data_IF_120476329694
#
_entry.id   IF_120476329694
#
_cell.length_a   1.000
_cell.length_b   1.000
_cell.length_c   1.000
_cell.angle_alpha   90.00
_cell.angle_beta   90.00
_cell.angle_gamma   90.00
#
_symmetry.space_group_name_H-M   'P 1'
#
loop_
_entity.id
_entity.type
_entity.pdbx_description
1 polymer ?
#
# COMPACT_ATOMS: atom_id res chain seq x y z
N UNK A 1 -23.08 -8.71 -7.24
CA UNK A 1 -22.91 -7.49 -6.97
C UNK A 1 -21.54 -7.14 -6.45
N UNK A 2 -21.37 -6.34 -6.32
CA UNK A 2 -19.88 -5.73 -5.29
C UNK A 2 -20.68 -4.21 -4.49
N UNK A 3 -19.82 -4.42 -3.46
CA UNK A 3 -20.07 -2.99 -2.46
C UNK A 3 -18.29 -2.77 -2.00
N UNK A 4 -17.93 -1.77 -1.95
CA UNK A 4 -16.66 -1.30 -1.05
C UNK A 4 -16.83 0.07 -0.81
N UNK A 5 -16.28 -0.01 0.61
CA UNK A 5 -15.95 1.31 1.03
C UNK A 5 -15.01 2.11 1.47
N UNK A 6 -14.49 3.47 2.16
CA UNK A 6 -13.16 3.81 1.84
C UNK A 6 -13.17 4.50 3.34
N UNK A 7 -11.71 4.42 4.04
CA UNK A 7 -11.65 5.56 4.95
C UNK A 7 -10.81 6.87 4.84
N UNK A 8 -10.94 7.09 3.59
CA UNK A 8 -10.31 8.13 3.24
C UNK A 8 -10.34 8.12 1.54
N UNK A 9 -10.63 9.38 0.89
CA UNK A 9 -11.20 10.46 -0.32
C UNK A 9 -12.15 9.53 -1.17
N UNK A 10 -12.69 9.80 -1.88
CA UNK A 10 -14.01 9.63 -2.83
C UNK A 10 -13.82 8.68 -4.13
N UNK A 11 -14.63 7.88 -3.94
CA UNK A 11 -15.20 6.84 -5.13
C UNK A 11 -15.57 8.12 -6.64
N UNK A 12 -15.51 7.42 -7.90
CA UNK A 12 -16.05 8.00 -8.98
C UNK A 12 -16.84 6.69 -9.78
N UNK A 13 -18.40 6.80 -9.68
CA UNK A 13 -18.81 5.91 -10.24
C UNK A 13 -18.22 5.91 -12.12
N UNK A 14 -18.45 4.79 -12.20
CA UNK A 14 -18.09 4.28 -13.35
C UNK A 14 -19.66 4.05 -14.36
N UNK A 15 -19.99 3.60 -15.72
CA UNK A 15 -21.24 3.25 -15.96
C UNK A 15 -21.50 2.11 -15.37
N UNK A 16 -21.58 1.32 -14.65
CA UNK A 16 -22.22 -0.43 -14.03
C UNK A 16 -21.93 0.09 -12.48
N UNK A 17 -21.87 1.28 -11.92
CA UNK A 17 -22.01 1.85 -10.42
C UNK A 17 -22.43 2.54 -10.12
N UNK A 18 -22.44 2.77 -8.58
CA UNK A 18 -23.41 4.27 -8.04
C UNK A 18 -22.51 4.61 -6.84
N UNK A 19 -22.07 6.09 -6.78
CA UNK A 19 -21.52 5.85 -5.31
C UNK A 19 -22.70 6.75 -4.43
N UNK A 20 -22.38 7.08 -3.15
CA UNK A 20 -23.51 7.51 -2.02
C UNK A 20 -23.49 8.61 -1.95
N UNK A 21 -24.60 9.69 -0.87
CA UNK A 21 -24.12 10.69 -1.05
C UNK A 21 -22.61 11.93 -0.75
N UNK A 22 -22.04 10.85 -0.08
CA UNK A 22 -20.71 11.12 0.62
C UNK A 22 -19.70 10.63 -0.42
N UNK A 23 -19.78 10.38 -1.35
CA UNK A 23 -18.60 9.63 -2.18
C UNK A 23 -17.16 8.47 -1.59
N UNK A 24 -18.09 8.44 -0.02
CA UNK A 24 -17.15 7.16 0.48
C UNK A 24 -17.48 5.70 0.41
N UNK A 25 -18.62 5.75 -0.28
CA UNK A 25 -18.88 4.33 -0.92
C UNK A 25 -19.32 4.02 -2.21
N UNK A 26 -19.54 2.91 -3.00
CA UNK A 26 -19.66 2.19 -4.17
C UNK A 26 -20.40 1.10 -4.13
N UNK A 27 -21.58 1.32 -4.91
CA UNK A 27 -21.61 -0.11 -5.38
C UNK A 27 -22.53 -0.13 -7.00
N UNK A 28 -22.66 -1.44 -7.50
CA UNK A 28 -23.46 -1.59 -8.66
C UNK A 28 -24.92 -1.17 -8.64
N UNK A 29 -25.07 -0.52 -10.29
CA UNK A 29 -26.55 -0.42 -9.89
C UNK A 29 -27.39 -1.40 -10.70
N UNK A 30 -26.72 -2.80 -11.70
CA UNK A 30 -27.42 -3.85 -12.26
C UNK A 30 -26.98 -5.09 -11.64
N UNK A 31 -27.85 -5.53 -11.10
CA UNK A 31 -27.69 -7.01 -10.33
C UNK A 31 -26.92 -8.32 -11.54
N UNK A 32 -27.35 -7.73 -12.49
CA UNK A 32 -26.75 -8.50 -14.00
C UNK A 32 -25.15 -8.25 -14.22
N UNK A 33 -24.74 -7.35 -14.12
CA UNK A 33 -23.96 -6.47 -14.13
C UNK A 33 -22.43 -7.85 -13.90
N UNK A 34 -21.57 -8.57 -14.41
CA UNK A 34 -20.33 -9.43 -13.87
C UNK A 34 -19.11 -8.64 -14.39
N UNK A 35 -19.21 -7.41 -14.71
CA UNK A 35 -17.39 -6.54 -14.45
C UNK A 35 -18.52 -5.01 -13.67
N UNK A 36 -17.33 -4.63 -12.90
CA UNK A 36 -17.94 -3.21 -12.33
C UNK A 36 -16.95 -2.26 -12.20
N UNK A 37 -16.39 -0.91 -13.19
CA UNK A 37 -15.37 -0.04 -13.07
C UNK A 37 -15.60 1.32 -12.19
N UNK A 38 -14.74 1.14 -11.67
CA UNK A 38 -14.54 2.69 -10.88
C UNK A 38 -13.97 3.26 -10.55
N UNK A 39 -13.96 4.31 -10.70
CA UNK A 39 -12.21 4.99 -10.21
C UNK A 39 -12.69 5.56 -8.18
N UNK A 40 -11.24 5.80 -8.28
CA UNK A 40 -11.01 6.28 -6.80
C UNK A 40 -10.17 7.87 -6.64
N UNK A 41 -10.66 8.81 -5.86
CA UNK A 41 -9.79 9.87 -6.03
C UNK A 41 -9.14 10.21 -4.64
N UNK A 42 -8.18 10.02 -4.57
CA UNK A 42 -7.38 10.74 -3.17
C UNK A 42 -7.82 11.74 -2.47
N UNK A 43 -7.60 11.52 -1.00
CA UNK A 43 -8.09 12.79 -0.06
C UNK A 43 -7.27 13.79 -0.42
N UNK A 44 -7.26 15.18 -0.21
CA UNK A 44 -6.71 16.52 -0.22
C UNK A 44 -5.61 16.68 1.23
N UNK A 45 -6.16 15.76 2.16
CA UNK A 45 -4.98 15.54 3.40
C UNK A 45 -4.29 14.35 2.81
N UNK A 46 -2.65 14.55 3.13
CA UNK A 46 -2.30 13.32 2.67
C UNK A 46 -2.37 11.92 4.20
N UNK A 47 -2.04 10.94 3.84
CA UNK A 47 -2.22 9.73 4.78
C UNK A 47 -2.56 8.87 3.94
N UNK A 48 -2.91 7.43 4.66
CA UNK A 48 -3.12 6.13 4.34
C UNK A 48 -4.41 6.56 4.25
N UNK A 49 -5.26 5.79 3.15
CA UNK A 49 -6.58 4.86 3.09
C UNK A 49 -6.79 4.30 2.20
N UNK A 50 -7.65 3.30 3.00
CA UNK A 50 -8.04 1.76 3.19
C UNK A 50 -9.41 1.41 2.32
N UNK A 51 -9.56 0.48 1.48
CA UNK A 51 -10.35 0.07 0.63
C UNK A 51 -11.15 -1.19 0.78
N UNK A 52 -12.00 -0.86 1.44
CA UNK A 52 -12.77 -2.39 1.94
C UNK A 52 -13.78 -2.98 0.74
N UNK A 53 -13.90 -4.26 1.04
CA UNK A 53 -14.60 -4.76 -0.93
C UNK A 53 -15.24 -6.21 -0.56
N UNK A 54 -16.72 -5.78 -0.69
CA UNK A 54 -17.48 -7.52 -0.56
C UNK A 54 -17.90 -7.33 -1.87
N UNK A 55 -17.76 -8.54 -2.80
CA UNK A 55 -18.05 -8.85 -4.00
C UNK A 55 -19.20 -10.45 -3.59
N UNK A 56 -20.25 -10.36 -3.98
CA UNK A 56 -21.57 -11.23 -4.15
C UNK A 56 -21.62 -11.93 -5.49
N UNK A 57 -20.99 -12.97 -5.50
CA UNK A 57 -20.73 -13.17 -7.24
C UNK A 57 -22.48 -14.17 -7.12
N UNK A 58 -23.92 -14.15 -7.01
CA UNK A 58 -24.24 -15.28 -7.22
C UNK A 58 -24.48 -15.73 -8.60
N UNK A 59 -24.26 -17.32 -9.05
CA UNK A 59 -24.66 -17.97 -10.24
C UNK A 59 -25.93 -17.62 -11.26
N UNK A 60 -26.52 -17.03 -10.27
CA UNK A 60 -28.31 -16.90 -10.59
C UNK A 60 -29.44 -17.55 -10.63
N UNK A 61 -28.55 -19.04 -10.67
CA UNK A 61 -30.30 -20.16 -10.57
C UNK A 61 -31.13 -20.26 -9.93
N UNK A 62 -31.32 -19.51 -8.59
CA UNK A 62 -32.13 -19.37 -7.07
C UNK A 62 -31.95 -20.37 -6.45
N UNK A 63 -30.93 -21.16 -6.41
CA UNK A 63 -30.39 -22.42 -5.36
C UNK A 63 -29.49 -22.08 -4.50
N UNK A 64 -29.20 -22.60 -3.03
CA UNK A 64 -28.19 -22.26 -2.16
C UNK A 64 -26.91 -22.58 -2.73
N UNK A 65 -26.56 -23.61 -3.57
CA UNK A 65 -25.32 -24.31 -4.31
C UNK A 65 -24.36 -23.20 -5.41
N UNK A 66 -23.38 -22.58 -5.17
CA UNK A 66 -22.29 -22.27 -6.62
C UNK A 66 -22.61 -20.42 -6.26
N UNK A 67 -23.35 -19.92 -5.14
CA UNK A 67 -22.80 -18.66 -5.40
C UNK A 67 -21.24 -18.35 -4.21
N UNK A 68 -20.81 -17.64 -4.82
CA UNK A 68 -19.55 -16.99 -4.33
C UNK A 68 -19.41 -15.71 -3.68
N UNK A 69 -19.30 -15.65 -2.22
CA UNK A 69 -18.88 -14.37 -1.43
C UNK A 69 -17.58 -14.04 -1.59
N UNK A 70 -16.79 -13.17 -1.93
CA UNK A 70 -15.41 -12.95 -1.82
C UNK A 70 -15.45 -11.23 -1.06
N UNK A 71 -14.47 -11.38 0.09
CA UNK A 71 -14.27 -10.09 0.56
C UNK A 71 -12.32 -9.78 0.19
N UNK A 72 -12.81 -8.82 -0.66
CA UNK A 72 -10.88 -8.67 -1.08
C UNK A 72 -10.11 -8.80 -0.30
N UNK A 73 -9.12 -9.57 0.33
CA UNK A 73 -8.14 -10.39 0.35
C UNK A 73 -8.24 -11.60 -0.88
N UNK A 74 -6.76 -11.71 -1.44
CA UNK A 74 -6.84 -13.27 -2.67
C UNK A 74 -6.93 -14.33 -1.77
N UNK A 75 -7.70 -14.44 -0.49
CA UNK A 75 -8.07 -15.70 0.27
C UNK A 75 -9.82 -16.01 -0.02
N UNK A 76 -9.94 -17.09 -0.88
CA UNK A 76 -10.96 -17.74 -0.56
C UNK A 76 -11.90 -18.40 1.06
N UNK A 77 -10.86 -18.20 1.53
CA UNK A 77 -11.41 -18.90 3.28
C UNK A 77 -11.17 -17.71 4.07
N UNK A 78 -11.00 -16.38 3.50
CA UNK A 78 -10.70 -15.37 4.47
C UNK A 78 -12.41 -14.81 5.32
N UNK A 79 -12.36 -15.08 6.16
CA UNK A 79 -13.89 -14.87 7.21
C UNK A 79 -13.37 -13.50 7.39
N UNK A 80 -12.32 -12.61 7.30
CA UNK A 80 -12.04 -11.10 8.09
C UNK A 80 -11.72 -10.66 6.35
N UNK A 81 -12.05 -9.40 6.35
CA UNK A 81 -11.94 -8.33 5.18
C UNK A 81 -10.27 -7.85 5.51
N UNK A 82 -9.25 -8.23 4.00
CA UNK A 82 -8.12 -7.37 4.22
C UNK A 82 -8.20 -6.21 3.78
N UNK A 83 -8.10 -4.75 4.06
CA UNK A 83 -8.00 -3.72 2.91
C UNK A 83 -7.26 -3.32 2.06
N UNK A 84 -7.67 -2.98 0.65
CA UNK A 84 -6.78 -2.34 -0.21
C UNK A 84 -6.00 -0.81 0.37
N UNK A 85 -4.78 -1.00 0.23
CA UNK A 85 -4.04 -0.21 0.94
C UNK A 85 -3.45 0.89 -0.03
N UNK A 86 -3.87 2.41 -0.04
CA UNK A 86 -3.10 3.80 -0.67
C UNK A 86 -2.44 4.31 -0.09
N UNK A 87 -2.05 4.70 0.02
CA UNK A 87 -1.24 6.39 0.52
C UNK A 87 -1.36 7.28 -0.16
N UNK A 88 -2.12 8.72 -0.16
CA UNK A 88 -1.87 9.70 -0.33
C UNK A 88 -0.88 10.64 0.08
N UNK A 89 0.46 10.96 -1.07
CA UNK A 89 1.47 11.67 -0.67
C UNK A 89 1.29 13.21 -0.89
N UNK A 90 1.90 13.91 0.10
CA UNK A 90 2.26 14.89 0.33
C UNK A 90 2.85 15.49 -1.40
N UNK A 91 3.21 17.26 -1.23
CA UNK A 91 3.80 17.61 -2.11
C UNK A 91 5.27 17.00 -2.15
N UNK A 92 6.49 17.03 -2.81
CA UNK A 92 7.58 16.32 -2.27
C UNK A 92 7.56 14.95 -1.66
N UNK A 93 6.95 14.32 -2.21
CA UNK A 93 6.87 12.75 -1.42
C UNK A 93 6.50 12.02 -3.02
N UNK A 94 6.89 11.28 -3.84
CA UNK A 94 6.46 10.80 -5.06
C UNK A 94 6.58 9.50 -4.70
N UNK A 95 5.72 8.21 -4.92
CA UNK A 95 6.32 6.79 -4.98
C UNK A 95 6.46 6.24 -6.38
N UNK A 96 7.93 5.66 -6.57
CA UNK A 96 8.21 5.13 -7.61
C UNK A 96 8.18 3.20 -7.54
N UNK A 97 7.98 2.89 -8.68
CA UNK A 97 7.51 0.97 -8.43
C UNK A 97 6.57 0.61 -7.83
N UNK A 98 6.45 -0.47 -7.73
CA UNK A 98 5.14 -1.08 -7.18
C UNK A 98 5.77 -2.26 -5.94
N UNK A 99 5.13 -2.45 -5.11
CA UNK A 99 5.63 -3.14 -3.52
C UNK A 99 5.44 -4.33 -4.29
N UNK A 100 6.24 -5.59 -3.96
CA UNK A 100 5.96 -6.88 -3.76
C UNK A 100 4.81 -7.90 -3.01
N UNK A 101 3.94 -8.71 -3.45
CA UNK A 101 3.31 -9.32 -2.60
C UNK A 101 4.33 -10.33 -1.38
N UNK A 102 3.52 -10.09 -0.52
CA UNK A 102 3.68 -10.89 0.65
C UNK A 102 3.38 -12.45 0.73
N UNK A 103 3.14 -13.63 1.53
CA UNK A 103 3.12 -15.20 1.39
C UNK A 103 1.98 -15.01 0.94
N UNK A 104 0.50 -14.05 1.71
CA UNK A 104 -0.97 -14.03 1.54
C UNK A 104 -1.58 -13.07 0.22
N UNK A 105 -0.47 -12.93 -0.79
CA UNK A 105 -0.47 -11.51 -1.91
C UNK A 105 -1.18 -10.34 -1.45
N UNK A 106 -0.92 -9.61 -0.30
CA UNK A 106 -1.06 -8.38 0.10
C UNK A 106 -0.06 -7.67 -0.11
N UNK A 107 -0.38 -6.25 -0.74
CA UNK A 107 0.28 -5.32 -1.06
C UNK A 107 0.92 -4.39 -0.15
N UNK A 108 2.07 -4.07 0.49
CA UNK A 108 2.45 -2.96 1.12
C UNK A 108 2.66 -1.98 0.11
N UNK A 109 2.25 -0.93 1.14
CA UNK A 109 2.29 1.03 0.78
C UNK A 109 3.38 1.19 1.80
N UNK A 110 3.88 2.66 0.99
CA UNK A 110 5.14 3.68 1.83
C UNK A 110 4.39 4.69 1.26
N UNK A 111 4.72 6.11 2.30
CA UNK A 111 4.23 7.19 1.82
C UNK A 111 4.90 7.99 2.98
N UNK A 112 5.02 9.23 3.19
CA UNK A 112 4.69 10.57 4.43
C UNK A 112 3.66 11.02 4.35
N UNK A 113 3.36 11.50 5.54
CA UNK A 113 2.07 12.19 6.38
C UNK A 113 2.00 13.81 6.05
N UNK A 114 3.14 14.36 6.02
CA UNK A 114 3.48 15.73 6.10
C UNK A 114 4.63 16.06 4.70
N UNK A 115 4.82 17.26 4.65
CA UNK A 115 5.37 18.18 3.11
C UNK A 115 7.19 18.01 3.97
N UNK A 116 7.88 17.43 2.80
CA UNK A 116 9.40 17.32 3.60
C UNK A 116 10.10 18.89 3.22
N UNK A 117 9.72 19.85 4.53
CA UNK A 117 9.89 21.11 3.99
C UNK A 117 11.39 21.18 5.19
N UNK A 118 12.14 22.43 5.01
CA UNK A 118 13.30 22.25 5.15
C UNK A 118 12.89 22.69 7.32
N UNK A 119 13.75 22.36 7.89
CA UNK A 119 13.14 22.14 9.44
C UNK A 119 11.81 21.80 9.88
N UNK A 120 10.94 20.90 9.04
CA UNK A 120 9.73 20.24 9.65
C UNK A 120 10.52 19.09 10.21
N UNK A 121 10.84 19.03 11.72
CA UNK A 121 11.05 17.86 12.64
C UNK A 121 9.84 16.98 12.96
N UNK A 122 8.66 16.82 12.40
CA UNK A 122 7.95 16.31 12.20
C UNK A 122 7.64 15.41 10.95
N UNK A 123 8.88 15.52 10.16
CA UNK A 123 8.71 14.86 8.61
C UNK A 123 8.91 13.35 9.41
N UNK A 124 8.07 12.07 8.91
CA UNK A 124 7.90 10.58 9.12
C UNK A 124 7.83 10.13 7.75
N UNK A 125 8.15 9.15 7.72
CA UNK A 125 7.61 8.22 6.26
C UNK A 125 7.21 6.86 6.86
N UNK A 126 6.16 6.65 6.43
CA UNK A 126 4.99 5.70 7.22
C UNK A 126 4.53 4.54 6.37
N UNK A 127 4.94 2.94 6.77
CA UNK A 127 4.69 1.93 5.72
C UNK A 127 3.56 1.37 6.46
N UNK A 128 2.52 0.40 5.63
CA UNK A 128 1.60 -0.06 6.27
C UNK A 128 1.07 -1.84 5.10
N UNK A 129 0.73 -2.35 5.59
CA UNK A 129 0.35 -3.69 4.70
C UNK A 129 1.57 -4.63 4.91
N UNK A 130 2.65 -4.37 5.23
CA UNK A 130 3.70 -5.24 6.39
C UNK A 130 3.40 -6.51 6.86
N UNK A 131 3.95 -7.19 6.71
CA UNK A 131 3.81 -8.58 7.77
C UNK A 131 4.10 -7.97 9.45
N UNK A 132 3.32 -8.58 9.95
CA UNK A 132 3.15 -7.89 11.68
C UNK A 132 4.67 -8.84 12.33
N UNK A 133 5.03 -7.89 13.21
CA UNK A 133 6.68 -8.39 13.82
C UNK A 133 7.19 -8.88 13.52
N UNK A 134 7.27 -8.62 12.35
CA UNK A 134 8.59 -9.01 11.44
C UNK A 134 9.93 -8.08 11.78
N UNK A 135 10.81 -8.64 11.17
CA UNK A 135 12.16 -7.69 11.31
C UNK A 135 11.82 -6.69 10.05
N UNK A 136 12.44 -5.60 10.13
CA UNK A 136 11.98 -4.57 9.22
C UNK A 136 13.90 -3.99 9.12
N UNK A 137 14.05 -3.22 7.36
CA UNK A 137 14.97 -2.66 7.20
C UNK A 137 14.43 -1.69 6.28
N UNK A 138 14.63 -0.02 6.62
CA UNK A 138 14.95 0.76 6.08
C UNK A 138 15.96 0.93 5.14
N UNK A 139 15.97 1.07 3.86
CA UNK A 139 17.12 1.20 3.00
C UNK A 139 16.54 2.80 2.29
N UNK A 140 18.01 3.79 2.48
CA UNK A 140 17.71 5.03 1.72
C UNK A 140 18.98 4.96 1.34
N UNK A 141 18.73 6.15 -0.15
CA UNK A 141 19.95 6.56 -1.19
C UNK A 141 19.49 7.81 -1.18
N UNK A 142 20.53 8.68 -1.38
CA UNK A 142 20.66 10.25 -1.71
C UNK A 142 20.58 9.87 -3.62
N UNK A 143 19.91 10.71 -3.63
CA UNK A 143 19.28 10.95 -5.45
C UNK A 143 18.42 10.83 -5.53
N UNK A 144 17.85 10.90 -7.01
CA UNK A 144 16.85 10.31 -7.36
C UNK A 144 16.92 9.38 -8.52
N UNK A 145 16.10 8.10 -8.67
CA UNK A 145 15.31 7.12 -9.86
C UNK A 145 17.00 6.27 -9.98
N UNK A 146 17.26 5.65 -9.31
CA UNK A 146 18.68 4.52 -8.94
C UNK A 146 18.56 3.41 -9.98
N UNK A 147 17.44 3.21 -10.68
CA UNK A 147 17.06 2.08 -11.43
C UNK A 147 16.28 1.08 -10.44
N UNK A 148 15.74 -0.03 -10.95
CA UNK A 148 14.64 -0.79 -10.53
C UNK A 148 15.83 -2.35 -10.50
N UNK A 149 16.42 -2.96 -9.46
CA UNK A 149 17.05 -4.42 -9.11
C UNK A 149 15.99 -5.33 -9.38
N UNK A 150 15.40 -6.12 -10.54
CA UNK A 150 14.71 -7.08 -10.60
C UNK A 150 15.50 -8.32 -9.25
N UNK A 151 14.53 -8.80 -8.03
CA UNK A 151 15.48 -9.79 -7.31
C UNK A 151 15.07 -11.19 -7.48
N UNK A 152 14.63 -11.44 -8.56
CA UNK A 152 13.56 -12.49 -8.90
C UNK A 152 15.24 -13.78 -9.49
N UNK A 153 16.44 -12.75 -9.55
CA UNK A 153 17.58 -14.26 -9.37
C UNK A 153 17.92 -14.13 -7.84
N UNK A 154 17.88 -13.22 -6.81
CA UNK A 154 18.17 -13.46 -5.88
C UNK A 154 17.16 -14.64 -4.60
N UNK A 155 16.20 -15.40 -5.63
CA UNK A 155 14.84 -16.20 -4.99
C UNK A 155 13.77 -15.18 -4.63
N UNK A 156 13.19 -14.01 -5.01
CA UNK A 156 12.42 -13.08 -4.69
C UNK A 156 11.86 -12.93 -6.00
N UNK A 157 10.72 -13.17 -6.55
CA UNK A 157 10.63 -13.17 -8.00
C UNK A 157 8.93 -12.24 -8.00
N UNK A 158 8.97 -11.08 -8.79
CA UNK A 158 7.84 -9.86 -8.61
C UNK A 158 8.54 -8.88 -7.33
N UNK A 159 9.35 -8.87 -6.91
CA UNK A 159 10.16 -7.93 -6.09
C UNK A 159 11.27 -7.44 -6.98
N UNK A 160 11.23 -5.43 -6.89
CA UNK A 160 11.97 -4.87 -6.94
C UNK A 160 12.58 -3.86 -6.33
N UNK A 161 13.71 -4.46 -6.15
CA UNK A 161 14.77 -3.07 -5.05
C UNK A 161 14.96 -1.75 -6.13
N UNK A 162 14.57 -0.62 -5.75
CA UNK A 162 14.16 0.88 -6.11
C UNK A 162 15.24 1.93 -5.45
N UNK A 163 15.80 1.02 -4.57
CA UNK A 163 16.91 2.05 -3.81
C UNK A 163 18.16 1.52 -3.79
N UNK A 164 19.30 2.16 -3.29
CA UNK A 164 20.58 1.47 -2.74
C UNK A 164 20.48 1.43 -1.86
N UNK A 165 21.42 0.68 -1.32
CA UNK A 165 21.49 0.69 0.18
C UNK A 165 22.76 1.96 1.04
N UNK A 166 22.55 2.90 1.20
CA UNK A 166 23.79 4.24 1.87
C UNK A 166 23.79 3.63 3.03
N UNK A 167 22.13 3.97 3.33
CA UNK A 167 21.75 3.59 4.71
C UNK A 167 20.86 3.05 5.41
N UNK A 168 21.28 2.28 6.34
CA UNK A 168 20.41 1.12 6.49
C UNK A 168 19.86 1.55 7.88
N UNK A 169 18.39 1.32 8.56
CA UNK A 169 17.54 1.54 9.85
C UNK A 169 16.65 -0.34 9.67
N UNK A 170 17.33 -0.13 10.99
CA UNK A 170 16.80 -1.38 11.50
C UNK A 170 15.86 -1.78 12.28
N UNK A 171 15.21 -2.45 12.51
CA UNK A 171 13.37 -2.26 13.36
C UNK A 171 12.51 -3.53 13.23
N UNK A 172 11.42 -3.53 13.79
CA UNK A 172 10.28 -4.33 13.60
C UNK A 172 9.09 -3.40 13.19
N UNK A 173 8.22 -4.31 12.42
CA UNK A 173 6.74 -3.86 12.25
C UNK A 173 6.18 -4.35 13.64
N UNK A 174 4.98 -3.35 13.46
CA UNK A 174 3.80 -3.51 14.78
C UNK A 174 3.26 -5.05 14.59
N UNK A 175 2.75 -5.28 15.91
CA UNK A 175 2.05 -6.36 15.95
C UNK A 175 0.45 -6.50 15.05
N UNK A 176 0.00 -7.85 14.63
CA UNK A 176 -1.04 -8.15 13.54
C UNK A 176 -1.57 -9.00 13.24
N UNK A 177 -2.61 -9.42 12.51
CA UNK A 177 -2.70 -10.61 11.60
C UNK A 177 -2.21 -10.10 10.34
N UNK A 178 -1.10 -11.88 10.32
CA UNK A 178 -0.21 -11.59 9.09
C UNK A 178 -1.30 -11.81 7.91
N UNK A 179 -2.35 -12.71 7.61
CA UNK A 179 -3.26 -12.24 6.44
C UNK A 179 -3.95 -11.13 6.01
N UNK A 180 -4.25 -10.13 6.82
CA UNK A 180 -4.61 -9.35 6.76
C UNK A 180 -3.47 -8.05 6.30
N UNK A 181 -2.58 -8.51 6.75
CA UNK A 181 -1.11 -7.57 6.03
C UNK A 181 -1.02 -6.31 7.30
N UNK A 182 -1.46 -6.74 8.74
CA UNK A 182 -1.41 -5.05 9.15
C UNK A 182 -0.20 -4.94 9.99
N UNK A 183 0.70 -5.43 9.96
CA UNK A 183 1.92 -4.85 10.21
C UNK A 183 1.99 -3.74 9.25
N UNK A 184 2.96 -2.80 10.21
CA UNK A 184 3.00 -0.83 10.13
C UNK A 184 4.52 -0.39 10.63
N UNK A 185 5.28 0.71 9.99
CA UNK A 185 6.29 1.15 10.63
C UNK A 185 6.35 2.48 10.26
N UNK A 186 6.73 3.15 11.22
CA UNK A 186 6.90 5.01 11.31
C UNK A 186 8.31 4.92 11.41
N UNK A 187 8.56 5.54 10.87
CA UNK A 187 9.97 6.00 10.64
C UNK A 187 10.34 7.43 11.12
N UNK A 188 10.46 7.95 11.96
CA UNK A 188 10.65 9.64 11.89
C UNK A 188 11.91 9.61 11.70
N UNK A 189 12.07 11.19 10.85
CA UNK A 189 13.18 11.61 9.95
C UNK A 189 12.94 13.15 9.25
N UNK A 190 12.94 13.59 10.71
CA UNK A 190 13.12 15.41 11.25
C UNK A 190 13.49 15.89 10.13
N UNK A 191 13.54 16.96 9.43
CA UNK A 191 14.61 17.94 8.63
C UNK A 191 15.13 18.58 8.99
N UNK A 192 16.48 19.12 9.26
CA UNK A 192 16.96 19.86 9.58
C UNK A 192 16.72 21.26 9.37
N UNK A 193 16.32 22.16 9.73
CA UNK A 193 16.76 23.74 9.65
C UNK A 193 17.96 23.92 8.75
N UNK A 194 18.28 23.97 7.65
CA UNK A 194 19.28 23.65 7.15
C UNK A 194 19.00 24.43 5.61
N UNK A 195 19.13 25.44 5.04
CA UNK A 195 18.49 26.02 3.88
C UNK A 195 19.04 25.23 2.62
N UNK A 196 20.23 24.76 2.90
CA UNK A 196 21.07 24.07 1.83
C UNK A 196 20.43 22.64 1.34
N UNK A 197 19.64 22.17 1.89
CA UNK A 197 19.00 20.94 1.73
C UNK A 197 17.55 21.18 0.88
N UNK A 198 17.00 22.08 0.64
CA UNK A 198 16.13 22.55 -0.21
C UNK A 198 16.70 21.80 -1.66
N UNK A 199 15.30 21.33 -2.28
CA UNK A 199 15.71 20.55 -3.63
C UNK A 199 16.46 19.52 -3.36
N UNK A 200 16.98 19.26 -2.08
CA UNK A 200 17.67 17.99 -2.06
C UNK A 200 16.87 16.57 -2.17
N UNK A 201 16.98 15.45 -2.62
CA UNK A 201 16.24 14.63 -2.86
C UNK A 201 16.91 13.11 -2.44
N UNK A 202 16.10 12.17 -1.66
CA UNK A 202 16.48 11.35 -1.69
C UNK A 202 15.29 9.68 -1.91
N UNK A 203 15.82 8.95 -1.80
CA UNK A 203 14.99 7.62 -2.26
C UNK A 203 14.75 6.79 -1.36
N UNK A 204 13.54 6.33 -0.38
CA UNK A 204 13.65 5.04 0.77
C UNK A 204 12.48 4.28 -0.13
N UNK A 205 12.88 2.64 0.25
CA UNK A 205 12.49 1.41 0.19
C UNK A 205 12.43 1.08 1.56
N UNK A 206 11.52 -0.15 1.93
CA UNK A 206 11.75 -0.50 3.30
C UNK A 206 11.22 -1.86 2.45
N UNK A 207 12.26 -2.89 3.39
CA UNK A 207 11.75 -4.50 3.58
C UNK A 207 11.49 -5.67 4.43
N UNK A 208 10.74 -6.01 4.56
CA UNK A 208 10.61 -7.23 5.83
C UNK A 208 10.72 -8.73 5.48
N UNK A 209 10.64 -9.11 6.98
CA UNK A 209 10.98 -10.82 6.32
C UNK A 209 9.29 -11.42 6.79
N UNK A 210 9.45 -11.69 5.81
CA UNK A 210 7.58 -12.33 5.53
C UNK A 210 8.12 -14.19 6.01
N UNK A 211 7.70 -14.54 7.23
CA UNK A 211 8.22 -15.59 7.39
C UNK A 211 6.58 -16.86 6.75
N UNK A 212 6.04 -16.40 6.40
CA UNK A 212 4.95 -16.90 5.50
C UNK A 212 5.07 -17.12 3.95
N UNK A 213 6.03 -16.49 3.93
CA UNK A 213 6.40 -16.12 2.36
C UNK A 213 6.85 -17.82 2.24
N UNK A 214 6.66 -17.92 1.00
CA UNK A 214 6.84 -19.71 -0.21
C UNK A 214 8.24 -18.88 -0.98
N UNK A 215 8.64 -17.61 -0.93
CA UNK A 215 9.88 -17.33 -1.74
C UNK A 215 11.36 -17.98 -1.09
N UNK A 216 12.16 -18.60 -1.78
CA UNK A 216 13.53 -19.04 -1.36
C UNK A 216 14.24 -17.44 -0.80
N UNK A 217 13.92 -16.26 -1.58
CA UNK A 217 14.27 -15.47 -0.33
C UNK A 217 12.87 -15.08 0.07
N UNK A 218 12.56 -14.51 1.34
CA UNK A 218 11.39 -14.07 2.08
C UNK A 218 11.28 -12.85 2.73
N UNK A 219 12.23 -12.03 1.89
CA UNK A 219 11.75 -10.63 1.60
C UNK A 219 10.95 -9.94 1.14
N UNK A 220 9.94 -9.12 1.23
CA UNK A 220 8.86 -8.14 1.19
C UNK A 220 9.91 -6.92 1.07
N UNK A 221 9.62 -6.04 -0.53
CA UNK A 221 9.36 -4.74 0.03
C UNK A 221 8.35 -3.87 -0.74
N UNK A 222 8.48 -2.24 0.00
CA UNK A 222 7.26 -1.83 -0.34
C UNK A 222 7.67 -0.93 -2.12
N UNK A 223 6.42 -0.50 -2.18
CA UNK A 223 7.07 0.82 -3.48
C UNK A 223 8.05 1.29 -2.72
N UNK A 224 9.20 1.72 -3.47
CA UNK A 224 9.97 3.01 -3.62
C UNK A 224 8.95 4.30 -2.84
N UNK A 225 9.73 5.81 -2.36
CA UNK A 225 9.88 6.90 -2.61
C UNK A 225 10.55 7.49 -2.65
N UNK A 226 10.48 8.59 -2.94
CA UNK A 226 11.32 9.52 -3.47
C UNK A 226 10.56 10.92 -3.07
N UNK A 227 11.40 11.96 -1.95
CA UNK A 227 11.64 12.55 -1.13
C UNK A 227 12.15 13.65 -1.40
N UNK A 228 11.83 14.80 -2.06
CA UNK A 228 12.45 16.33 -2.65
C UNK A 228 12.64 16.83 -1.59
N UNK A 229 12.86 17.51 -0.76
CA UNK A 229 13.17 18.31 0.56
C UNK A 229 12.33 20.36 -0.09
N UNK A 230 11.72 20.57 0.40
CA UNK A 230 10.83 21.63 0.18
C UNK A 230 11.47 22.99 0.43
#
# INVERSE_FOLDING_TARGET
GIAADATAGTFVAGSTTRVNTTGDAITHIASAARSWTFGWKAPATPGLAEIYTAVNNTNGDRLETGDQYSFHGADPAATVCTPIRLYANPVGCVATGDSCPDGYGNYSVLGGASVPSVGNTAFKLEAFGLPPSAPLLMMLSVGTNLGGFDMAPLGAPGCVLRTTLQIQLQAATSAGDAKRAEGSFIAPLGIPNQPALKGFAFTVQMGAIDANSTRAFPLLVTNGLEVTIQ
#
